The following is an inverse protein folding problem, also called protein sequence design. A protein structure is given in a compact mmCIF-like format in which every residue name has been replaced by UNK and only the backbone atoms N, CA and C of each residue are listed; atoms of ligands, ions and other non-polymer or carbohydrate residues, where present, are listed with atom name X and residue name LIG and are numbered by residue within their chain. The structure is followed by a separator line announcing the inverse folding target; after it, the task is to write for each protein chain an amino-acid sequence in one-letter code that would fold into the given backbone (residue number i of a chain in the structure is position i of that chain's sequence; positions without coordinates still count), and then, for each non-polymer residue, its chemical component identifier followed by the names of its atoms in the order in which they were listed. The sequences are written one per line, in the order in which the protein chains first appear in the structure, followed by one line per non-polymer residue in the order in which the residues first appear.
data_IF_160406683250
#
_entry.id   IF_160406683250
#
_cell.length_a   1.000
_cell.length_b   1.000
_cell.length_c   1.000
_cell.angle_alpha   90.00
_cell.angle_beta   90.00
_cell.angle_gamma   90.00
#
_symmetry.space_group_name_H-M   'P 1'
#
loop_
_entity.id
_entity.type
_entity.pdbx_description
1 polymer ?
#
# COMPACT_ATOMS: atom_id res chain seq x y z
N UNK A 1 -10.35 -18.13 4.79
CA UNK A 1 -10.64 -16.97 3.58
C UNK A 1 -11.85 -16.89 3.51
N UNK A 2 -12.96 -15.64 3.75
CA UNK A 2 -13.88 -15.27 3.46
C UNK A 2 -14.01 -14.58 1.75
N UNK A 3 -14.81 -13.90 1.64
CA UNK A 3 -15.04 -13.06 0.49
C UNK A 3 -14.53 -11.78 0.32
N UNK A 4 -14.19 -11.22 1.39
CA UNK A 4 -13.79 -10.08 1.44
C UNK A 4 -12.00 -10.15 1.30
N UNK A 5 -11.61 -11.68 2.29
CA UNK A 5 -10.47 -11.67 2.09
C UNK A 5 -9.65 -11.93 0.85
N UNK A 6 -10.60 -12.46 -0.09
CA UNK A 6 -10.30 -13.39 -1.59
C UNK A 6 -9.90 -12.49 -2.05
N UNK A 7 -11.36 -11.30 -1.95
CA UNK A 7 -10.92 -9.74 -3.20
C UNK A 7 -10.53 -9.26 -2.72
N UNK A 8 -9.54 -8.89 -1.75
CA UNK A 8 -8.22 -7.66 -1.23
C UNK A 8 -7.38 -7.77 -0.52
N UNK A 9 -7.21 -9.14 -0.12
CA UNK A 9 -5.92 -9.22 0.68
C UNK A 9 -4.61 -9.28 -0.35
N UNK A 10 -3.67 -8.72 -0.07
CA UNK A 10 -2.33 -9.20 -0.84
C UNK A 10 -1.13 -9.76 0.17
N UNK A 11 -0.63 -10.38 -0.52
CA UNK A 11 0.85 -11.08 -0.39
C UNK A 11 1.98 -9.32 -0.68
N UNK A 12 2.59 -9.43 0.53
CA UNK A 12 3.05 -7.57 0.66
C UNK A 12 4.69 -7.72 1.17
N UNK A 13 4.98 -9.59 0.66
CA UNK A 13 6.46 -10.08 1.30
C UNK A 13 7.36 -9.76 -0.04
N UNK A 14 8.45 -9.15 0.07
CA UNK A 14 9.40 -9.33 -1.16
C UNK A 14 8.58 -7.81 -1.91
N UNK A 15 8.00 -6.85 -1.70
CA UNK A 15 7.37 -5.37 -1.81
C UNK A 15 7.80 -4.48 -1.66
N UNK A 16 9.13 -4.49 -0.53
CA UNK A 16 9.95 -3.27 -0.31
C UNK A 16 8.93 -2.77 1.35
N UNK A 17 7.89 -3.72 1.72
CA UNK A 17 7.30 -3.25 2.58
C UNK A 17 7.95 -2.94 4.03
N UNK A 18 7.59 -2.29 4.92
CA UNK A 18 8.44 -2.15 6.31
C UNK A 18 7.56 -2.94 7.10
N UNK A 19 6.22 -3.23 7.33
CA UNK A 19 5.75 -4.05 7.44
C UNK A 19 6.09 -5.68 7.90
N UNK A 20 6.40 -6.28 6.73
CA UNK A 20 6.70 -7.83 6.28
C UNK A 20 8.16 -7.65 6.01
N UNK A 21 8.87 -6.85 5.46
CA UNK A 21 10.50 -7.09 4.73
C UNK A 21 11.39 -6.37 5.97
N UNK A 22 10.73 -5.47 6.88
CA UNK A 22 11.77 -5.15 7.70
C UNK A 22 11.76 -5.65 9.31
N UNK A 23 11.15 -7.19 9.31
CA UNK A 23 11.08 -7.84 10.62
C UNK A 23 12.18 -7.66 11.08
N UNK A 24 13.53 -8.23 10.51
CA UNK A 24 14.68 -8.39 11.24
C UNK A 24 15.33 -7.25 11.30
N UNK A 25 15.17 -6.22 10.76
CA UNK A 25 15.65 -5.27 11.45
C UNK A 25 15.37 -4.81 12.60
N UNK A 26 13.68 -4.37 12.87
CA UNK A 26 13.34 -4.02 13.86
C UNK A 26 12.85 -4.84 15.05
N UNK A 27 13.07 -6.29 14.70
CA UNK A 27 12.46 -7.52 15.90
C UNK A 27 13.48 -8.50 16.08
N UNK A 28 15.09 -8.35 15.21
CA UNK A 28 16.28 -9.50 15.09
C UNK A 28 15.68 -10.67 14.47
N UNK A 29 14.76 -10.63 14.52
CA UNK A 29 13.56 -11.75 13.68
C UNK A 29 12.94 -12.07 12.46
N UNK A 30 13.16 -12.86 11.82
CA UNK A 30 12.38 -13.29 10.45
C UNK A 30 11.44 -14.37 10.72
N UNK A 31 10.31 -14.60 9.52
CA UNK A 31 9.27 -14.83 9.45
C UNK A 31 8.25 -14.98 10.63
N UNK A 32 8.46 -13.90 12.02
CA UNK A 32 6.98 -13.67 12.78
C UNK A 32 6.21 -13.07 11.60
N UNK A 33 4.88 -12.89 12.20
CA UNK A 33 3.42 -12.30 11.18
C UNK A 33 3.69 -10.87 12.49
N UNK A 34 3.77 -10.04 11.20
CA UNK A 34 3.92 -8.67 11.82
C UNK A 34 2.52 -8.23 11.66
N UNK A 35 2.22 -7.73 13.21
CA UNK A 35 0.82 -6.64 13.33
C UNK A 35 1.29 -5.43 13.93
N UNK A 36 2.24 -4.43 14.01
CA UNK A 36 2.97 -3.65 14.22
C UNK A 36 2.75 -2.36 14.00
N UNK A 37 3.18 -2.06 12.32
CA UNK A 37 3.27 -0.83 12.02
C UNK A 37 1.71 -0.83 11.78
N UNK A 38 1.22 0.66 11.92
CA UNK A 38 -0.40 1.33 11.00
C UNK A 38 -0.92 1.49 9.94
N UNK A 39 -0.25 -0.08 8.92
CA UNK A 39 -0.80 0.20 7.56
C UNK A 39 -1.55 -1.26 8.20
N UNK A 40 -1.87 -1.53 6.42
CA UNK A 40 -2.80 -2.41 5.74
C UNK A 40 -2.08 -3.38 4.73
N UNK A 41 -3.03 -4.97 5.37
CA UNK A 41 -2.79 -6.01 3.96
C UNK A 41 -3.32 -5.62 2.89
N UNK A 42 -4.74 -4.98 2.57
CA UNK A 42 -5.61 -4.93 1.48
C UNK A 42 -5.38 -3.72 0.88
N UNK A 43 -5.42 -4.01 -0.65
CA UNK A 43 -5.58 -3.55 -1.33
C UNK A 43 -6.48 -1.84 -1.76
N UNK A 44 -5.33 -0.63 -1.88
CA UNK A 44 -6.33 0.45 -1.49
C UNK A 44 -7.86 0.43 -2.30
N UNK A 45 -8.94 0.97 -1.99
CA UNK A 45 -9.78 1.28 -2.68
C UNK A 45 -10.14 1.45 -4.39
N UNK A 46 -10.80 1.27 -4.98
CA UNK A 46 -11.08 1.30 -6.31
C UNK A 46 -10.94 2.79 -7.07
N UNK A 47 -11.95 3.88 -5.94
CA UNK A 47 -11.75 5.61 -6.26
C UNK A 47 -9.98 5.87 -6.52
N UNK A 48 -9.53 5.10 -5.69
CA UNK A 48 -8.03 5.75 -5.45
C UNK A 48 -6.92 4.97 -6.05
N UNK A 49 -7.41 4.10 -6.55
CA UNK A 49 -6.29 3.27 -8.11
C UNK A 49 -7.04 3.80 -9.38
N UNK A 50 -8.03 4.15 -9.06
CA UNK A 50 -8.62 5.07 -10.49
C UNK A 50 -8.21 6.35 -10.79
N UNK A 51 -8.02 6.81 -9.56
CA UNK A 51 -7.59 8.26 -9.66
C UNK A 51 -6.21 8.51 -9.83
N UNK A 52 -5.04 7.64 -9.23
CA UNK A 52 -3.86 7.54 -9.93
C UNK A 52 -3.56 6.69 -11.32
N UNK A 53 -4.09 6.07 -11.52
CA UNK A 53 -4.16 5.57 -13.43
C UNK A 53 -4.81 6.92 -14.05
N UNK A 54 -5.69 7.77 -13.75
CA UNK A 54 -6.11 9.00 -14.69
C UNK A 54 -4.88 10.19 -14.51
N UNK A 55 -4.21 9.89 -13.24
CA UNK A 55 -2.75 10.98 -13.42
C UNK A 55 -1.60 10.35 -13.67
N UNK A 56 -1.16 8.75 -14.26
CA UNK A 56 -0.43 8.07 -14.61
C UNK A 56 -0.34 8.60 -16.01
N UNK A 57 -1.77 8.59 -16.56
CA UNK A 57 -2.21 8.76 -18.30
C UNK A 57 -2.04 10.22 -18.34
N UNK A 58 -2.13 11.15 -17.66
CA UNK A 58 -2.12 12.69 -18.38
C UNK A 58 -0.52 13.06 -18.30
N UNK A 59 0.84 11.80 -17.78
CA UNK A 59 1.84 12.25 -18.72
C UNK A 59 2.35 13.22 -18.15
N UNK A 60 2.04 14.44 -17.61
CA UNK A 60 2.59 14.95 -16.76
C UNK A 60 2.95 15.20 -15.63
N UNK A 61 4.30 15.06 -15.23
CA UNK A 61 4.50 14.78 -13.62
C UNK A 61 5.51 16.07 -13.14
N UNK A 62 4.96 17.10 -13.41
CA UNK A 62 5.68 18.16 -13.29
C UNK A 62 5.26 18.61 -11.91
N UNK A 63 5.46 20.35 -11.82
CA UNK A 63 5.22 20.97 -10.54
C UNK A 63 3.52 21.43 -10.94
N UNK A 64 3.04 20.95 -9.77
CA UNK A 64 1.70 21.01 -9.17
C UNK A 64 0.97 21.58 -8.50
N UNK A 65 0.49 22.21 -8.16
CA UNK A 65 -0.21 23.54 -7.04
C UNK A 65 -1.29 22.71 -6.80
N UNK A 66 -1.55 22.69 -5.34
CA UNK A 66 -2.30 22.19 -4.20
C UNK A 66 -3.94 22.67 -4.71
N UNK A 67 -4.88 21.67 -4.99
CA UNK A 67 -6.45 22.12 -5.34
C UNK A 67 -6.44 23.50 -4.20
N UNK A 68 -7.04 24.59 -4.55
CA UNK A 68 -7.15 26.21 -3.79
C UNK A 68 -8.19 25.74 -2.72
N UNK A 69 -9.15 24.64 -3.21
CA UNK A 69 -10.53 24.68 -2.67
C UNK A 69 -10.61 23.40 -1.87
N UNK A 70 -11.68 23.21 -0.70
CA UNK A 70 -11.71 21.73 -0.48
C UNK A 70 -13.12 21.16 -0.83
#
# INVERSE_FOLDING_TARGET
MNKFEKEYYIDRLNTGSAKWDGLKGMFGETGLLPMWVADMDFRSPECVTDALKAYILSGDYGYRMPPTTH
#
